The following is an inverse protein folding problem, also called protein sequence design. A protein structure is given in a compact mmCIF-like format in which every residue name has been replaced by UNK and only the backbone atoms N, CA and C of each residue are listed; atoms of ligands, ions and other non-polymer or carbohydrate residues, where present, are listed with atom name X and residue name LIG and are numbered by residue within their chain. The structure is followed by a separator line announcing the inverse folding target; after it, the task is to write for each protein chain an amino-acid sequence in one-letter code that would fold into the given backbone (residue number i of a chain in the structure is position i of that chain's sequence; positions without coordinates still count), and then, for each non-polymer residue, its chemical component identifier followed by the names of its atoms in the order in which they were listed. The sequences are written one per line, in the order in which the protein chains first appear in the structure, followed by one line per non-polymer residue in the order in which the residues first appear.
data_IF_888681057676
#
_entry.id   IF_888681057676
#
_cell.length_a   1.000
_cell.length_b   1.000
_cell.length_c   1.000
_cell.angle_alpha   90.00
_cell.angle_beta   90.00
_cell.angle_gamma   90.00
#
_symmetry.space_group_name_H-M   'P 1'
#
loop_
_entity.id
_entity.type
_entity.pdbx_description
1 polymer ?
#
# COMPACT_ATOMS: atom_id res chain seq x y z
N UNK A 1 -6.28 3.79 -15.42
CA UNK A 1 -6.19 2.33 -15.51
C UNK A 1 -6.10 1.73 -13.94
N UNK A 2 -4.88 1.92 -12.88
CA UNK A 2 -4.55 1.21 -12.13
C UNK A 2 -5.65 1.14 -10.98
N UNK A 3 -6.49 2.40 -10.73
CA UNK A 3 -7.23 2.48 -9.59
C UNK A 3 -9.23 1.96 -10.32
N UNK A 4 -9.25 1.54 -11.54
CA UNK A 4 -9.58 0.62 -12.51
C UNK A 4 -9.39 -1.09 -12.32
N UNK A 5 -8.16 -1.30 -12.26
CA UNK A 5 -7.68 -2.96 -11.80
C UNK A 5 -8.29 -3.39 -10.25
N UNK A 6 -8.03 -1.99 -9.36
CA UNK A 6 -8.01 -2.35 -8.03
C UNK A 6 -9.72 -2.44 -8.13
N UNK A 7 -10.30 -1.25 -8.29
CA UNK A 7 -12.23 -1.59 -8.18
C UNK A 7 -12.16 -3.40 -8.94
N UNK A 8 -11.89 -3.52 -9.88
CA UNK A 8 -11.91 -5.06 -10.73
C UNK A 8 -11.68 -6.26 -9.29
N UNK A 9 -10.24 -5.84 -8.64
CA UNK A 9 -9.38 -7.02 -7.30
C UNK A 9 -11.20 -6.74 -6.65
N UNK A 10 -11.55 -5.45 -6.20
CA UNK A 10 -12.25 -5.47 -5.24
C UNK A 10 -13.98 -6.27 -5.21
N UNK A 11 -14.57 -6.23 -6.84
CA UNK A 11 -15.61 -7.01 -7.24
C UNK A 11 -15.30 -8.48 -7.06
N UNK A 12 -13.90 -9.27 -7.58
CA UNK A 12 -13.62 -10.32 -7.36
C UNK A 12 -13.71 -10.82 -6.51
N UNK A 13 -13.50 -10.14 -5.40
CA UNK A 13 -13.27 -10.18 -3.91
C UNK A 13 -14.14 -10.32 -2.74
N UNK A 14 -15.52 -9.93 -3.54
CA UNK A 14 -16.47 -9.59 -2.68
C UNK A 14 -17.09 -10.58 -1.59
N UNK A 15 -17.27 -11.97 -1.84
CA UNK A 15 -17.31 -13.11 -1.28
C UNK A 15 -16.68 -12.87 0.15
N UNK A 16 -14.95 -13.13 -0.33
CA UNK A 16 -14.06 -12.96 0.83
C UNK A 16 -14.14 -11.73 1.70
N UNK A 17 -13.74 -10.92 1.21
CA UNK A 17 -13.34 -9.47 1.79
C UNK A 17 -12.07 -9.09 2.24
N UNK A 18 -10.81 -9.99 1.85
CA UNK A 18 -9.45 -10.40 2.54
C UNK A 18 -8.64 -9.42 1.64
N UNK A 19 -9.21 -8.31 0.91
CA UNK A 19 -8.35 -7.39 0.29
C UNK A 19 -8.81 -6.03 0.93
N UNK A 20 -7.45 -5.43 1.13
CA UNK A 20 -8.23 -3.62 1.56
C UNK A 20 -6.82 -2.64 1.06
N UNK A 21 -7.49 -1.68 1.17
CA UNK A 21 -6.19 -0.74 0.65
C UNK A 21 -6.52 0.21 1.89
N UNK A 22 -4.56 0.55 2.13
CA UNK A 22 -4.29 1.38 3.36
C UNK A 22 -3.59 2.85 2.85
N UNK A 23 -4.44 3.94 3.69
CA UNK A 23 -4.31 5.15 2.90
C UNK A 23 -4.45 6.32 3.96
N UNK A 24 -3.48 7.21 3.98
CA UNK A 24 -3.60 8.45 4.87
C UNK A 24 -4.48 9.65 4.49
N UNK A 25 -5.76 9.01 4.21
CA UNK A 25 -6.77 9.98 3.73
C UNK A 25 -6.67 10.75 2.04
N UNK A 26 -5.49 9.95 1.45
CA UNK A 26 -5.06 10.63 0.02
C UNK A 26 -5.52 9.45 -1.16
N UNK A 27 -6.75 8.40 -1.05
CA UNK A 27 -7.01 7.45 -1.83
C UNK A 27 -7.10 8.43 -3.02
N UNK A 28 -8.13 9.14 -3.28
CA UNK A 28 -8.36 10.30 -4.68
C UNK A 28 -7.37 10.88 -5.45
N UNK A 29 -6.19 11.38 -4.68
CA UNK A 29 -5.16 12.14 -4.64
C UNK A 29 -3.90 10.97 -5.62
N UNK A 30 -4.45 9.99 -4.75
CA UNK A 30 -3.09 8.71 -5.67
C UNK A 30 -4.01 8.20 -6.76
N UNK A 31 -5.16 8.43 -7.05
CA UNK A 31 -5.26 8.40 -8.23
C UNK A 31 -6.61 7.10 -8.24
N UNK A 32 -6.83 6.76 -7.29
CA UNK A 32 -7.21 5.00 -6.93
C UNK A 32 -8.63 5.60 -6.89
N UNK A 33 -9.72 6.88 -7.03
CA UNK A 33 -10.89 6.94 -7.39
C UNK A 33 -11.88 5.88 -7.49
N UNK A 34 -11.51 4.89 -8.53
CA UNK A 34 -12.34 3.96 -9.05
C UNK A 34 -12.63 2.81 -7.85
N UNK A 35 -11.66 2.57 -7.08
CA UNK A 35 -11.87 1.82 -5.91
C UNK A 35 -13.50 2.08 -5.12
N UNK A 36 -13.82 3.44 -5.01
CA UNK A 36 -15.25 3.38 -4.77
C UNK A 36 -16.43 3.22 -5.19
N UNK A 37 -16.17 2.91 -6.53
CA UNK A 37 -17.33 2.02 -6.97
C UNK A 37 -17.89 0.86 -6.85
N UNK A 38 -16.70 -0.05 -5.83
CA UNK A 38 -16.68 -1.14 -5.32
C UNK A 38 -16.83 -0.93 -4.12
N UNK A 39 -16.58 -0.09 -3.50
CA UNK A 39 -16.15 -0.28 -1.70
C UNK A 39 -16.03 0.96 -1.36
N UNK A 40 -16.79 1.22 -0.37
CA UNK A 40 -16.04 2.75 0.32
C UNK A 40 -14.77 2.89 1.46
N UNK A 41 -14.96 3.89 1.89
CA UNK A 41 -13.88 3.93 3.13
C UNK A 41 -14.12 3.40 4.86
N UNK A 42 -13.57 3.17 5.38
CA UNK A 42 -13.18 2.83 6.65
C UNK A 42 -12.47 3.81 7.52
N UNK A 43 -13.60 4.90 7.96
CA UNK A 43 -12.48 6.02 8.27
C UNK A 43 -12.53 5.89 9.91
N UNK A 44 -11.04 6.09 10.98
CA UNK A 44 -10.77 5.28 11.96
C UNK A 44 -11.22 6.90 12.68
N UNK A 45 -11.74 8.04 12.63
CA UNK A 45 -12.16 8.98 13.48
C UNK A 45 -14.03 9.21 13.68
N UNK A 46 -14.63 10.31 13.69
CA UNK A 46 -15.88 10.53 14.21
C UNK A 46 -16.33 10.80 12.79
N UNK A 47 -17.42 9.81 12.33
CA UNK A 47 -18.04 10.01 11.31
C UNK A 47 -19.27 11.06 10.96
N UNK A 48 -19.73 12.28 10.07
CA UNK A 48 -20.68 12.78 10.04
C UNK A 48 -21.38 12.28 9.11
N UNK A 49 -23.00 12.81 9.07
CA UNK A 49 -23.70 12.86 7.96
C UNK A 49 -23.60 13.27 6.75
N UNK A 50 -23.13 14.13 6.27
CA UNK A 50 -22.24 14.76 5.63
C UNK A 50 -21.03 14.49 4.95
N UNK A 51 -20.39 13.19 5.44
CA UNK A 51 -18.90 12.68 5.28
C UNK A 51 -19.35 11.60 3.89
N UNK A 52 -18.27 11.85 2.46
CA UNK A 52 -18.65 11.09 1.59
C UNK A 52 -17.93 10.05 1.14
N UNK A 53 -18.61 8.66 1.20
CA UNK A 53 -17.81 7.44 1.00
C UNK A 53 -17.43 6.36 1.76
N UNK A 54 -17.99 7.46 2.99
CA UNK A 54 -17.91 6.40 4.44
C UNK A 54 -18.33 5.72 4.48
N UNK A 55 -18.03 4.15 4.87
CA UNK A 55 -19.05 3.11 5.83
C UNK A 55 -18.24 2.03 6.60
N UNK A 56 -18.99 1.40 7.64
CA UNK A 56 -17.78 1.21 8.64
C UNK A 56 -17.43 -0.36 8.04
N UNK A 57 -18.06 -0.75 7.01
CA UNK A 57 -17.54 -2.03 6.27
C UNK A 57 -16.78 -1.82 4.81
N UNK A 58 -16.06 -0.78 4.93
CA UNK A 58 -15.51 -0.02 3.89
C UNK A 58 -13.86 -0.68 3.82
N UNK A 59 -13.46 -1.23 2.47
CA UNK A 59 -12.27 -1.90 2.69
C UNK A 59 -11.19 -0.98 2.27
N UNK A 60 -11.59 0.64 2.34
CA UNK A 60 -10.48 1.60 2.19
C UNK A 60 -10.09 2.01 3.34
N UNK A 61 -8.90 1.83 3.82
CA UNK A 61 -8.48 1.65 5.55
C UNK A 61 -7.94 3.10 5.59
N UNK A 62 -8.64 4.39 5.65
CA UNK A 62 -8.56 5.68 6.14
C UNK A 62 -8.13 6.21 7.01
N UNK A 63 -7.02 6.77 7.37
CA UNK A 63 -6.74 7.44 8.58
C UNK A 63 -6.54 9.41 8.47
N UNK A 64 -6.06 9.82 9.45
CA UNK A 64 -5.51 11.00 9.17
C UNK A 64 -4.32 11.29 8.42
N UNK A 65 -3.53 12.35 8.31
CA UNK A 65 -2.21 12.15 7.41
C UNK A 65 -1.24 11.34 8.72
N UNK A 66 -1.40 9.66 8.64
CA UNK A 66 -0.42 8.90 9.46
C UNK A 66 -0.01 7.93 8.95
N UNK A 67 1.01 7.65 7.83
CA UNK A 67 1.68 6.32 6.93
C UNK A 67 2.36 5.88 7.79
N UNK A 68 2.76 5.95 9.18
CA UNK A 68 3.11 4.64 9.87
C UNK A 68 1.97 3.94 10.24
N UNK A 69 0.92 4.51 10.97
CA UNK A 69 -0.14 3.93 11.27
C UNK A 69 -0.87 2.78 9.82
N UNK A 70 -1.04 3.95 9.05
CA UNK A 70 -1.65 2.79 7.44
C UNK A 70 -0.55 1.39 7.41
N UNK A 71 0.47 1.21 7.43
CA UNK A 71 1.42 0.36 7.29
C UNK A 71 1.24 -0.25 8.27
N UNK A 72 1.37 0.36 9.55
CA UNK A 72 1.46 -0.71 10.86
C UNK A 72 -0.30 -1.60 10.54
N UNK A 73 -1.20 -1.07 9.98
CA UNK A 73 -2.42 -1.69 10.05
C UNK A 73 -2.29 -2.52 8.64
N UNK A 74 -1.68 -2.31 7.66
CA UNK A 74 -1.81 -3.48 6.83
C UNK A 74 -0.53 -4.41 7.24
N UNK A 75 0.26 -4.06 7.97
CA UNK A 75 1.29 -5.11 8.51
C UNK A 75 0.57 -6.51 9.26
N UNK A 76 -0.07 -6.06 9.96
CA UNK A 76 -1.08 -6.73 11.02
C UNK A 76 -1.87 -7.38 10.47
N UNK A 77 -2.53 -7.05 8.76
CA UNK A 77 -3.73 -7.41 8.10
C UNK A 77 -3.45 -8.56 7.72
N UNK A 78 -2.13 -8.39 6.96
CA UNK A 78 -1.28 -9.40 6.13
C UNK A 78 -0.77 -11.06 7.32
N UNK A 79 -0.67 -10.60 8.33
CA UNK A 79 -0.13 -11.25 8.91
C UNK A 79 -1.45 -12.60 9.65
N UNK A 80 -2.76 -11.77 8.99
CA UNK A 80 -4.07 -13.03 9.41
C UNK A 80 -4.26 -13.48 7.93
N UNK A 81 -3.03 -13.68 7.03
CA UNK A 81 -3.49 -14.58 6.17
C UNK A 81 -4.16 -13.71 4.96
N UNK A 82 -4.42 -12.51 4.89
CA UNK A 82 -4.97 -11.62 3.90
C UNK A 82 -4.37 -10.51 3.09
N UNK A 83 -4.47 -9.95 2.24
CA UNK A 83 -3.72 -9.05 1.03
C UNK A 83 -4.39 -8.19 1.46
N UNK A 84 -3.37 -6.63 1.03
CA UNK A 84 -3.72 -5.73 0.12
C UNK A 84 -1.99 -4.87 0.32
N UNK A 85 -2.18 -3.66 0.16
CA UNK A 85 -1.71 -2.29 -0.04
C UNK A 85 -1.83 -0.79 0.43
N UNK A 86 -0.35 -0.48 0.75
CA UNK A 86 -0.60 0.96 1.18
C UNK A 86 0.19 1.85 0.11
N UNK A 87 -1.14 2.76 -0.16
CA UNK A 87 -0.66 3.80 -1.23
C UNK A 87 -0.62 5.50 -0.15
N UNK A 88 0.90 6.22 -0.97
CA UNK A 88 1.34 7.03 0.14
C UNK A 88 1.84 7.63 -1.39
N UNK A 89 2.01 9.34 -1.25
CA UNK A 89 2.97 10.10 -2.06
C UNK A 89 4.72 10.03 -2.01
N UNK A 90 5.64 9.72 -2.63
CA UNK A 90 6.87 9.24 -2.17
C UNK A 90 7.34 10.06 -1.58
N UNK A 91 6.84 11.72 -1.50
CA UNK A 91 7.25 12.33 -0.24
C UNK A 91 7.51 12.38 0.88
N UNK A 92 6.23 11.51 1.14
CA UNK A 92 6.00 11.30 3.17
C UNK A 92 6.75 9.90 3.36
N UNK A 93 6.32 8.60 2.13
CA UNK A 93 6.83 7.36 2.79
C UNK A 93 7.91 7.09 3.47
N UNK A 94 8.84 8.10 3.42
CA UNK A 94 9.98 7.96 4.11
C UNK A 94 9.71 7.94 6.13
N UNK A 95 8.81 8.20 6.16
CA UNK A 95 7.74 8.06 7.92
C UNK A 95 7.78 6.68 8.28
N UNK A 96 8.10 5.70 7.33
CA UNK A 96 7.76 4.26 7.69
C UNK A 96 8.85 3.64 7.41
N UNK A 97 10.02 4.18 6.44
CA UNK A 97 11.37 3.50 6.27
C UNK A 97 11.72 2.46 7.52
N UNK A 98 11.83 2.87 9.05
CA UNK A 98 11.92 2.68 10.01
C UNK A 98 11.31 1.09 10.03
N UNK A 99 9.98 0.99 9.88
CA UNK A 99 8.99 -0.04 9.87
C UNK A 99 8.98 -1.09 8.63
N UNK A 100 9.75 -0.69 7.58
CA UNK A 100 9.24 -0.92 6.30
C UNK A 100 10.74 -2.51 6.32
N UNK A 101 11.78 -1.56 6.81
CA UNK A 101 12.59 -1.94 7.48
C UNK A 101 12.75 -3.57 8.40
N UNK A 102 12.28 -2.77 9.68
CA UNK A 102 12.05 -3.97 10.16
C UNK A 102 11.09 -5.57 10.10
N UNK A 103 10.02 -4.54 8.98
CA UNK A 103 9.09 -6.33 8.43
C UNK A 103 10.23 -6.93 7.47
N UNK A 104 10.57 -6.32 6.66
CA UNK A 104 11.82 -7.23 6.09
C UNK A 104 12.85 -7.60 6.83
N UNK A 105 13.17 -7.29 8.04
CA UNK A 105 14.21 -8.05 8.62
C UNK A 105 13.46 -9.24 9.59
N UNK A 106 12.39 -9.25 10.05
CA UNK A 106 11.54 -10.15 10.02
C UNK A 106 11.04 -11.01 8.98
N UNK A 107 10.83 -11.01 7.88
CA UNK A 107 10.83 -11.34 7.03
C UNK A 107 11.76 -12.25 6.08
N UNK A 108 12.91 -12.43 6.81
CA UNK A 108 14.29 -12.86 6.56
C UNK A 108 14.34 -13.81 7.34
N UNK A 109 14.59 -13.40 8.56
CA UNK A 109 14.58 -14.43 10.04
C UNK A 109 13.18 -15.22 9.92
N UNK A 110 12.15 -15.08 10.02
CA UNK A 110 10.58 -16.20 9.67
C UNK A 110 11.00 -16.93 8.38
N UNK A 111 11.82 -16.82 7.19
CA UNK A 111 11.74 -17.51 6.12
C UNK A 111 12.60 -18.93 6.13
N UNK A 112 13.38 -18.87 7.73
CA UNK A 112 14.06 -19.85 8.19
C UNK A 112 13.35 -20.79 8.69
N UNK A 113 11.95 -20.86 9.65
CA UNK A 113 11.63 -21.25 10.58
C UNK A 113 10.00 -22.48 9.59
N UNK A 114 10.68 -23.83 9.41
CA UNK A 114 9.88 -24.71 8.64
C UNK A 114 8.53 -24.93 8.77
N UNK A 115 7.92 -24.41 10.23
CA UNK A 115 6.48 -24.14 10.51
C UNK A 115 5.59 -23.01 10.12
N UNK A 116 6.44 -22.04 9.97
CA UNK A 116 6.17 -20.51 8.99
C UNK A 116 5.47 -20.68 8.20
N UNK A 117 4.18 -20.52 7.90
CA UNK A 117 3.52 -20.21 6.47
C UNK A 117 3.38 -18.97 5.84
N UNK A 118 3.77 -18.76 4.70
CA UNK A 118 4.04 -17.57 3.80
C UNK A 118 3.05 -16.96 3.88
N UNK A 119 3.09 -15.42 3.98
CA UNK A 119 1.87 -14.33 4.47
C UNK A 119 2.36 -13.24 3.02
N UNK A 120 1.35 -13.08 2.39
CA UNK A 120 1.16 -11.72 1.50
C UNK A 120 2.02 -10.96 1.46
N UNK A 121 2.62 -10.38 0.55
CA UNK A 121 4.04 -9.72 0.74
C UNK A 121 3.10 -8.28 1.20
N UNK A 122 4.40 -7.28 1.71
CA UNK A 122 4.04 -6.03 1.57
C UNK A 122 4.13 -5.40 0.96
N UNK A 123 3.00 -4.47 0.08
CA UNK A 123 3.27 -3.96 -1.08
C UNK A 123 2.91 -1.95 -0.97
N UNK A 124 3.83 -1.32 -1.27
CA UNK A 124 3.66 -0.08 -0.68
C UNK A 124 3.87 0.59 -2.34
N UNK A 125 2.83 1.09 -2.51
CA UNK A 125 2.48 1.60 -3.69
C UNK A 125 2.86 3.28 -3.71
N UNK A 126 3.78 3.70 -4.48
CA UNK A 126 4.36 5.27 -4.45
C UNK A 126 3.82 5.87 -5.38
N UNK A 127 3.32 6.84 -5.16
CA UNK A 127 2.43 8.03 -6.16
C UNK A 127 3.46 9.45 -6.05
N UNK A 128 2.89 10.20 -6.90
CA UNK A 128 3.46 11.49 -7.48
C UNK A 128 4.96 11.63 -6.78
N UNK A 129 5.78 11.09 -7.66
CA UNK A 129 7.21 10.50 -7.87
C UNK A 129 7.76 12.44 -7.76
N UNK A 130 9.11 11.93 -7.28
CA UNK A 130 9.58 13.03 -6.90
C UNK A 130 9.91 13.96 -8.56
N UNK A 131 10.06 13.50 -9.63
CA UNK A 131 9.69 14.12 -10.77
C UNK A 131 8.43 14.97 -11.17
N UNK A 132 7.43 14.34 -10.60
CA UNK A 132 6.15 15.02 -10.99
C UNK A 132 5.65 15.77 -9.82
N UNK A 133 5.91 16.17 -8.95
CA UNK A 133 5.87 16.94 -7.57
C UNK A 133 5.58 18.32 -7.75
N UNK A 134 5.40 19.05 -8.82
CA UNK A 134 5.16 19.97 -8.69
C UNK A 134 3.93 20.73 -7.96
N UNK A 135 3.24 19.69 -7.63
CA UNK A 135 1.43 21.03 -6.87
C UNK A 135 2.07 20.55 -5.48
N UNK A 136 2.91 19.62 -4.76
CA UNK A 136 3.54 19.93 -3.45
C UNK A 136 4.41 20.78 -3.02
N UNK A 137 4.73 21.34 -4.17
CA UNK A 137 6.45 21.99 -3.54
C UNK A 137 7.53 21.35 -3.28
N UNK A 138 8.44 21.71 -3.37
CA UNK A 138 10.09 21.48 -3.22
C UNK A 138 10.40 21.25 -1.55
N UNK A 139 9.70 21.36 -0.55
CA UNK A 139 9.77 21.40 0.68
C UNK A 139 9.17 19.60 1.06
N UNK A 140 8.48 19.18 0.24
CA UNK A 140 8.10 18.01 0.32
C UNK A 140 8.66 16.75 -0.14
N UNK A 141 9.42 17.08 -1.39
CA UNK A 141 9.81 16.33 -1.83
C UNK A 141 11.28 15.56 -0.74
N UNK A 142 11.10 14.35 -0.52
CA UNK A 142 11.76 13.24 -0.02
C UNK A 142 12.41 12.06 -0.68
N UNK A 143 12.80 11.95 -1.56
CA UNK A 143 13.55 10.88 -2.07
C UNK A 143 13.98 9.68 -1.38
N UNK A 144 14.23 9.88 0.04
CA UNK A 144 15.53 9.26 0.69
C UNK A 144 14.68 7.67 0.67
N UNK A 145 13.28 7.34 0.79
CA UNK A 145 13.19 5.85 1.00
C UNK A 145 13.75 4.90 0.14
N UNK A 146 13.09 5.35 -1.22
CA UNK A 146 13.71 4.49 -2.57
C UNK A 146 15.39 4.18 -2.40
N UNK A 147 16.03 5.48 -1.75
CA UNK A 147 18.03 4.67 -1.74
C UNK A 147 17.93 3.84 -0.51
N UNK A 148 17.15 4.17 0.86
CA UNK A 148 17.46 3.21 1.74
C UNK A 148 16.90 1.87 1.76
N UNK A 149 15.63 1.75 0.80
CA UNK A 149 14.73 0.47 0.37
C UNK A 149 15.89 -0.06 -0.88
N UNK A 150 16.58 0.48 -1.79
CA UNK A 150 17.68 0.01 -2.97
C UNK A 150 18.86 -0.91 -2.24
N UNK A 151 18.97 -0.58 -0.47
CA UNK A 151 20.56 -0.99 0.15
C UNK A 151 19.50 -2.26 0.98
N UNK A 152 18.53 -3.28 0.54
CA UNK A 152 17.78 -4.21 0.93
C UNK A 152 18.64 -5.13 0.50
N UNK A 153 18.69 -6.43 1.33
CA UNK A 153 18.63 -7.56 0.04
C UNK A 153 17.45 -8.20 -1.09
N UNK A 154 17.81 -8.37 -1.68
CA UNK A 154 16.57 -8.72 -3.21
C UNK A 154 15.97 -9.93 -2.95
N UNK A 155 16.53 -10.66 -1.89
CA UNK A 155 15.48 -12.03 -1.44
C UNK A 155 14.55 -11.74 -0.56
N UNK A 156 14.08 -10.24 -0.09
CA UNK A 156 12.99 -9.97 0.70
C UNK A 156 12.56 -8.85 0.32
N UNK A 157 13.21 -7.71 -0.39
CA UNK A 157 12.64 -6.88 -0.74
C UNK A 157 13.01 -6.22 -2.12
N UNK A 158 11.90 -5.83 -2.99
CA UNK A 158 11.99 -5.35 -4.12
C UNK A 158 11.75 -4.57 -4.77
N UNK A 159 11.99 -3.08 -5.36
CA UNK A 159 11.62 -2.07 -6.22
C UNK A 159 11.26 -2.37 -7.67
N UNK A 160 10.35 -1.64 -8.27
CA UNK A 160 9.55 -1.88 -9.60
C UNK A 160 9.50 -0.13 -9.60
N UNK A 161 9.96 0.04 -11.07
CA UNK A 161 9.80 1.73 -11.50
C UNK A 161 8.97 1.51 -13.12
N UNK A 162 8.02 1.01 -13.10
CA UNK A 162 7.16 0.79 -14.21
C UNK A 162 7.27 2.25 -15.28
N UNK A 163 7.54 2.02 -16.59
CA UNK A 163 7.72 3.32 -17.39
C UNK A 163 6.72 3.21 -17.94
N UNK A 164 5.41 2.77 -18.04
CA UNK A 164 4.15 2.95 -18.87
C UNK A 164 3.32 2.02 -18.05
N UNK A 165 1.78 2.28 -17.95
CA UNK A 165 0.63 1.56 -17.34
C UNK A 165 0.64 0.56 -17.88
N UNK A 166 1.10 -0.38 -18.49
CA UNK A 166 1.27 -1.58 -18.81
C UNK A 166 2.10 -2.88 -18.12
N UNK A 167 3.39 -2.02 -17.83
CA UNK A 167 4.01 -2.56 -16.87
C UNK A 167 3.60 -2.30 -15.68
N UNK A 168 3.31 -1.28 -15.35
CA UNK A 168 2.13 -0.71 -14.22
C UNK A 168 1.61 -1.86 -13.31
N UNK A 169 0.65 -2.36 -14.54
CA UNK A 169 -0.91 -2.99 -13.98
C UNK A 169 -0.06 -4.55 -13.98
N UNK A 170 1.18 -5.10 -14.69
CA UNK A 170 1.68 -6.49 -14.97
C UNK A 170 2.24 -6.06 -13.54
N UNK A 171 3.16 -5.38 -12.84
CA UNK A 171 3.97 -5.32 -11.79
C UNK A 171 3.29 -5.02 -10.28
N UNK A 172 1.76 -4.46 -10.80
CA UNK A 172 1.22 -4.73 -9.27
C UNK A 172 0.49 -5.86 -9.33
N UNK A 173 -0.12 -6.52 -10.48
CA UNK A 173 -0.53 -7.60 -10.32
C UNK A 173 0.80 -8.48 -9.76
N UNK A 174 1.77 -8.45 -9.99
CA UNK A 174 3.07 -9.73 -9.76
C UNK A 174 3.28 -9.51 -8.51
N UNK A 175 3.11 -8.14 -7.73
CA UNK A 175 3.30 -7.88 -6.23
C UNK A 175 2.13 -8.73 -5.64
N UNK A 176 0.93 -8.17 -5.54
CA UNK A 176 -0.37 -8.47 -4.79
C UNK A 176 0.10 -9.88 -5.01
N UNK A 177 0.01 -10.81 -5.62
CA UNK A 177 0.45 -12.32 -6.05
C UNK A 177 1.33 -12.42 -4.83
N UNK A 178 2.07 -11.96 -5.06
CA UNK A 178 3.93 -12.10 -4.28
C UNK A 178 3.30 -12.88 -3.13
N UNK A 179 4.91 -13.37 -2.58
CA UNK A 179 4.27 -13.54 -0.38
C UNK A 179 6.21 -13.75 -0.11
N UNK A 180 6.13 -13.16 0.92
CA UNK A 180 7.18 -12.73 1.66
C UNK A 180 8.02 -11.53 1.47
N UNK A 181 7.52 -10.76 0.48
CA UNK A 181 8.60 -9.53 0.10
C UNK A 181 7.94 -8.16 0.86
N UNK A 182 8.72 -7.46 0.64
CA UNK A 182 8.51 -6.03 0.85
C UNK A 182 8.70 -5.36 -0.68
N UNK A 183 7.26 -5.36 -1.15
CA UNK A 183 7.56 -4.37 -2.56
C UNK A 183 7.22 -3.03 -3.01
N UNK A 184 7.89 -2.66 -3.65
CA UNK A 184 7.83 -0.97 -3.51
C UNK A 184 7.44 -0.98 -5.41
#
# INVERSE_FOLDING_TARGET
ELGAFVRDIFKLNEETKNFRIFGPDETMSNRLYHAFEATNRDFMAEKYDDDDKLANDGRIMDSYLSEHMCEGWLEGYLLTGRHGFFASYEAFIRVVDSMAAQHAKWLKVTSELPWRQKIASLNLLLTSNVWQQDHNGFTHQDPGFLDHIANKKADVVRMYLPPDTNCLLSCFDHCIRSRDYVNV
#
